data_IF_437786210209
#
_entry.id   IF_437786210209
#
_cell.length_a   1.000
_cell.length_b   1.000
_cell.length_c   1.000
_cell.angle_alpha   90.00
_cell.angle_beta   90.00
_cell.angle_gamma   90.00
#
_symmetry.space_group_name_H-M   'P 1'
#
loop_
_entity.id
_entity.type
_entity.pdbx_description
1 polymer ?
#
# COMPACT_ATOMS: atom_id res chain seq x y z
N UNK A 1 -12.45 45.06 42.99
CA UNK A 1 -13.54 45.61 42.30
C UNK A 1 -13.62 47.26 42.74
N UNK A 2 -13.19 48.26 41.91
CA UNK A 2 -12.96 49.54 41.98
C UNK A 2 -14.65 50.17 41.91
N UNK A 3 -14.79 50.74 42.79
CA UNK A 3 -16.08 51.26 43.10
C UNK A 3 -16.29 52.29 42.28
N UNK A 4 -17.09 52.87 41.33
CA UNK A 4 -17.31 53.73 40.59
C UNK A 4 -17.75 55.09 41.39
N UNK A 5 -17.27 55.77 41.48
CA UNK A 5 -17.41 57.14 42.72
C UNK A 5 -17.80 58.44 42.42
N UNK A 6 -18.36 58.39 41.06
CA UNK A 6 -18.69 59.56 40.07
C UNK A 6 -19.42 59.16 38.78
N UNK A 7 -20.73 60.11 38.64
CA UNK A 7 -21.67 59.87 37.53
C UNK A 7 -20.67 60.15 36.71
N UNK A 8 -20.90 59.33 35.87
CA UNK A 8 -20.30 58.85 34.01
C UNK A 8 -20.64 57.38 33.23
N UNK A 9 -20.44 57.38 32.13
CA UNK A 9 -20.33 56.53 31.44
C UNK A 9 -19.25 55.42 31.31
N UNK A 10 -18.61 54.55 31.62
CA UNK A 10 -17.95 53.63 32.17
C UNK A 10 -18.08 52.43 31.02
N UNK A 11 -17.15 52.56 30.03
CA UNK A 11 -16.74 51.39 29.14
C UNK A 11 -16.46 49.90 29.58
N UNK A 12 -16.99 49.34 29.78
CA UNK A 12 -15.90 47.95 30.63
C UNK A 12 -15.84 46.82 29.14
N UNK A 13 -14.49 46.78 29.04
CA UNK A 13 -14.29 46.20 27.61
C UNK A 13 -14.53 44.14 28.30
N UNK A 14 -15.36 44.06 28.19
CA UNK A 14 -15.10 42.21 27.95
C UNK A 14 -15.13 41.56 27.37
N UNK A 15 -13.90 41.22 27.11
CA UNK A 15 -13.51 39.91 26.60
C UNK A 15 -14.49 39.28 26.02
N UNK A 16 -14.92 39.46 24.86
CA UNK A 16 -16.35 38.65 23.81
C UNK A 16 -16.09 37.50 23.59
N UNK A 17 -14.43 37.69 23.13
CA UNK A 17 -13.93 36.16 22.45
C UNK A 17 -13.97 34.84 23.91
N UNK A 18 -15.17 34.20 23.82
CA UNK A 18 -15.11 32.86 24.26
C UNK A 18 -13.57 32.42 24.02
N UNK A 19 -13.05 31.63 25.02
CA UNK A 19 -12.06 30.80 24.41
C UNK A 19 -12.91 29.50 23.64
N UNK A 20 -12.46 29.75 21.89
CA UNK A 20 -12.97 28.94 21.14
C UNK A 20 -11.90 27.63 21.32
N UNK A 21 -12.64 26.81 21.74
CA UNK A 21 -12.34 25.43 22.27
C UNK A 21 -12.05 24.79 20.31
N UNK A 22 -10.49 24.97 19.89
CA UNK A 22 -10.35 24.41 18.90
C UNK A 22 -10.21 22.71 19.24
N UNK A 23 -11.45 22.47 18.32
CA UNK A 23 -11.17 20.86 17.66
C UNK A 23 -9.80 20.73 17.42
N UNK A 24 -9.72 19.47 18.45
CA UNK A 24 -8.28 18.81 18.45
C UNK A 24 -8.61 17.09 17.31
N UNK A 25 -7.80 17.21 16.36
CA UNK A 25 -7.85 16.15 15.08
C UNK A 25 -7.98 15.43 16.14
N UNK A 26 -8.75 13.95 16.28
CA UNK A 26 -8.67 12.88 16.65
C UNK A 26 -7.90 11.53 16.36
N UNK A 27 -8.12 11.18 14.73
CA UNK A 27 -7.52 10.45 13.99
C UNK A 27 -6.50 10.78 12.86
N UNK A 28 -5.50 10.80 13.65
CA UNK A 28 -4.29 11.62 13.14
C UNK A 28 -3.13 10.34 13.08
N UNK A 29 -3.20 9.47 11.62
CA UNK A 29 -2.11 8.37 11.08
C UNK A 29 -0.42 8.76 11.44
N UNK A 30 0.04 8.08 12.16
CA UNK A 30 1.70 8.15 11.22
C UNK A 30 2.19 6.68 10.33
N UNK A 31 2.35 7.06 9.03
CA UNK A 31 2.57 6.18 8.29
C UNK A 31 4.22 6.02 8.06
N UNK A 32 4.76 4.27 7.71
CA UNK A 32 6.03 4.21 8.00
C UNK A 32 6.36 3.45 6.93
N UNK A 33 7.33 3.55 5.85
CA UNK A 33 7.62 2.77 4.79
C UNK A 33 9.35 3.48 4.08
N UNK A 34 8.77 3.29 2.48
CA UNK A 34 9.84 3.58 1.62
C UNK A 34 9.11 4.88 0.83
N UNK A 35 9.73 5.70 0.94
CA UNK A 35 9.54 6.68 -0.22
C UNK A 35 10.62 6.90 -1.27
N UNK A 36 10.24 7.57 -2.00
CA UNK A 36 11.10 8.10 -3.76
C UNK A 36 12.67 8.83 -3.20
N UNK A 37 12.17 9.80 -2.34
CA UNK A 37 13.01 11.04 -1.48
C UNK A 37 12.53 11.46 0.11
N UNK A 38 13.14 11.64 0.79
CA UNK A 38 13.13 12.15 1.79
C UNK A 38 13.48 13.72 2.40
N UNK A 39 13.18 14.62 1.72
CA UNK A 39 14.15 15.91 1.70
C UNK A 39 13.18 16.92 1.76
N UNK A 40 13.44 17.90 2.72
CA UNK A 40 12.94 19.50 2.52
C UNK A 40 13.95 20.52 2.12
N UNK A 41 13.77 20.95 1.10
CA UNK A 41 14.74 21.51 0.55
C UNK A 41 16.43 20.97 0.33
N UNK A 42 17.24 21.15 0.98
CA UNK A 42 18.24 20.68 1.12
C UNK A 42 18.43 19.54 2.31
N UNK A 43 17.74 19.67 3.45
CA UNK A 43 17.53 19.01 4.34
C UNK A 43 16.87 17.66 4.53
N UNK A 44 17.54 16.85 5.26
CA UNK A 44 16.93 15.48 5.35
C UNK A 44 15.72 15.06 6.23
N UNK A 45 14.77 14.19 5.74
CA UNK A 45 13.67 14.06 6.57
C UNK A 45 13.36 12.57 6.65
N UNK A 46 14.89 12.21 6.09
CA UNK A 46 14.73 10.67 7.27
C UNK A 46 14.49 10.39 8.14
N UNK A 47 13.61 9.45 8.90
CA UNK A 47 13.13 8.90 10.23
C UNK A 47 12.58 10.15 11.25
N UNK A 48 11.94 10.91 10.58
CA UNK A 48 11.23 12.09 11.44
C UNK A 48 9.91 12.21 10.68
N UNK A 49 8.87 12.19 11.62
CA UNK A 49 7.71 12.01 11.34
C UNK A 49 7.24 13.86 10.59
N UNK A 50 6.93 13.66 9.16
CA UNK A 50 6.36 14.83 8.38
C UNK A 50 4.99 14.56 8.74
N UNK A 51 4.47 15.83 9.01
CA UNK A 51 3.30 16.50 8.68
C UNK A 51 2.52 16.87 7.27
N UNK A 52 1.78 16.00 6.61
CA UNK A 52 0.90 16.58 5.41
C UNK A 52 -0.48 16.45 5.66
N UNK A 53 -1.03 16.98 4.59
CA UNK A 53 -2.62 16.97 4.57
C UNK A 53 -3.10 16.61 2.96
N UNK A 54 -2.25 16.43 1.99
CA UNK A 54 -2.63 15.95 0.45
C UNK A 54 -1.14 15.55 0.29
N UNK A 55 -1.73 14.52 -1.03
CA UNK A 55 -0.64 14.03 -1.88
C UNK A 55 0.16 14.81 -2.50
N UNK A 56 -0.45 16.16 -2.71
CA UNK A 56 0.83 17.31 -3.10
C UNK A 56 1.74 17.48 -2.33
N UNK A 57 1.39 17.69 -1.15
CA UNK A 57 2.63 17.40 -0.04
C UNK A 57 3.43 16.69 -0.01
N UNK A 58 2.65 15.19 -0.16
CA UNK A 58 3.37 14.52 -0.08
C UNK A 58 4.68 14.13 -0.75
N UNK A 59 4.05 14.49 -2.29
CA UNK A 59 5.11 14.18 -3.85
C UNK A 59 6.17 15.25 -3.14
N UNK A 60 5.76 16.45 -2.70
CA UNK A 60 6.84 17.54 -2.80
C UNK A 60 7.76 16.81 -1.83
N UNK A 61 7.57 16.56 -0.46
CA UNK A 61 8.62 16.06 0.35
C UNK A 61 9.39 14.68 0.06
N UNK A 62 8.33 13.71 -0.32
CA UNK A 62 8.94 12.28 -0.72
C UNK A 62 8.60 11.48 -2.03
N UNK A 63 8.36 12.51 -3.09
CA UNK A 63 8.23 11.99 -4.27
C UNK A 63 7.39 11.57 -4.86
N UNK A 64 7.64 10.83 -6.03
CA UNK A 64 6.19 10.10 -6.96
C UNK A 64 5.86 8.73 -6.82
N UNK A 65 5.28 7.79 -7.44
CA UNK A 65 4.85 6.34 -7.32
C UNK A 65 6.34 5.55 -7.66
N UNK A 66 6.38 4.58 -6.63
CA UNK A 66 7.63 3.58 -7.29
C UNK A 66 7.42 3.36 -8.51
N UNK A 67 8.06 3.19 -9.69
CA UNK A 67 8.15 2.51 -10.75
C UNK A 67 8.48 0.62 -10.68
N UNK A 68 7.95 0.03 -9.97
CA UNK A 68 8.41 -1.22 -9.56
C UNK A 68 8.70 -1.94 -11.11
N UNK A 69 9.57 -2.92 -10.95
CA UNK A 69 10.45 -3.75 -12.17
C UNK A 69 9.31 -4.91 -12.17
N UNK A 70 9.16 -5.83 -13.04
CA UNK A 70 8.90 -7.08 -13.74
C UNK A 70 10.00 -7.39 -14.74
N UNK A 71 10.10 -8.15 -14.85
CA UNK A 71 11.46 -9.17 -15.86
C UNK A 71 10.88 -9.81 -16.33
N UNK A 72 10.73 -9.88 -17.76
CA UNK A 72 9.99 -10.65 -18.67
C UNK A 72 11.01 -11.75 -19.10
N UNK A 73 11.04 -13.03 -19.18
CA UNK A 73 11.76 -14.02 -19.86
C UNK A 73 11.20 -15.01 -20.82
N UNK A 74 11.42 -15.49 -21.61
CA UNK A 74 10.36 -16.55 -23.00
C UNK A 74 11.71 -17.41 -22.67
N UNK A 75 11.30 -18.89 -21.86
CA UNK A 75 12.28 -20.00 -21.78
C UNK A 75 11.60 -20.80 -21.61
N UNK A 76 12.13 -22.20 -20.99
CA UNK A 76 12.08 -23.54 -21.17
C UNK A 76 11.19 -23.79 -20.24
N UNK A 77 9.85 -24.46 -19.97
CA UNK A 77 9.19 -24.72 -18.64
C UNK A 77 9.84 -25.29 -17.92
N UNK A 78 10.22 -25.06 -16.57
CA UNK A 78 11.04 -26.07 -16.00
C UNK A 78 10.05 -26.74 -14.71
N UNK A 79 10.16 -27.39 -14.08
CA UNK A 79 9.28 -28.11 -12.92
C UNK A 79 9.58 -26.80 -11.54
N UNK A 80 10.72 -25.76 -11.18
CA UNK A 80 10.71 -25.30 -10.45
C UNK A 80 10.40 -23.57 -10.67
N UNK A 81 9.51 -23.54 -11.81
CA UNK A 81 9.63 -22.13 -11.97
C UNK A 81 8.00 -21.50 -11.67
N UNK A 82 7.22 -22.43 -11.19
CA UNK A 82 6.37 -21.99 -9.98
C UNK A 82 6.50 -21.32 -8.81
N UNK A 83 8.06 -21.54 -8.42
CA UNK A 83 8.45 -21.17 -7.20
C UNK A 83 9.07 -19.92 -7.51
N UNK A 84 9.68 -19.66 -8.54
CA UNK A 84 10.95 -18.47 -9.13
C UNK A 84 10.21 -17.09 -9.59
N UNK A 85 9.08 -17.77 -10.71
CA UNK A 85 8.15 -16.30 -11.00
C UNK A 85 6.61 -16.53 -10.79
N UNK A 86 6.20 -15.13 -10.59
CA UNK A 86 5.21 -14.45 -10.40
C UNK A 86 3.75 -15.10 -11.08
N UNK A 87 4.01 -14.78 -12.38
CA UNK A 87 3.46 -15.36 -13.23
C UNK A 87 3.87 -16.18 -14.50
N UNK A 88 3.73 -17.78 -15.03
CA UNK A 88 4.08 -18.44 -16.10
C UNK A 88 2.75 -18.32 -17.40
N UNK A 89 3.13 -18.47 -18.49
CA UNK A 89 2.48 -18.42 -19.59
C UNK A 89 2.86 -19.57 -20.14
N UNK A 90 2.52 -20.74 -20.35
CA UNK A 90 2.83 -21.52 -21.35
C UNK A 90 2.57 -21.30 -22.66
N UNK A 91 3.34 -21.40 -23.54
CA UNK A 91 3.22 -21.56 -25.10
C UNK A 91 2.09 -22.70 -25.74
N UNK A 92 0.87 -22.47 -26.24
CA UNK A 92 0.45 -24.17 -26.51
C UNK A 92 1.25 -24.61 -27.38
N UNK A 93 2.23 -24.44 -28.38
CA UNK A 93 2.29 -24.68 -29.59
C UNK A 93 3.82 -25.06 -29.60
N UNK A 94 4.74 -24.22 -28.21
CA UNK A 94 6.67 -24.78 -27.73
C UNK A 94 6.18 -24.82 -26.84
N UNK A 95 7.71 -25.94 -26.19
CA UNK A 95 7.89 -26.25 -24.47
C UNK A 95 8.71 -24.91 -23.82
N UNK A 96 8.05 -23.76 -24.45
CA UNK A 96 8.43 -22.16 -23.88
C UNK A 96 7.26 -21.80 -22.86
N UNK A 97 7.71 -21.29 -22.24
CA UNK A 97 6.94 -19.76 -21.22
C UNK A 97 7.16 -18.37 -20.91
N UNK A 98 6.39 -17.70 -21.33
CA UNK A 98 6.33 -16.04 -21.00
C UNK A 98 6.64 -16.50 -19.68
N UNK A 99 7.45 -16.07 -18.69
CA UNK A 99 7.84 -16.16 -17.09
C UNK A 99 7.72 -14.35 -16.95
N UNK A 100 7.12 -14.35 -15.62
CA UNK A 100 7.31 -13.00 -15.12
C UNK A 100 7.82 -12.86 -13.64
N UNK A 101 8.91 -12.47 -13.36
CA UNK A 101 9.56 -12.27 -12.31
C UNK A 101 9.65 -11.08 -11.37
N UNK A 102 9.38 -10.58 -10.58
CA UNK A 102 9.84 -9.06 -9.51
C UNK A 102 11.13 -9.12 -9.53
N UNK A 103 11.80 -7.56 -10.24
CA UNK A 103 12.55 -7.10 -9.95
C UNK A 103 13.32 -6.27 -9.25
N UNK A 104 13.98 -6.56 -7.67
CA UNK A 104 14.21 -5.79 -6.59
C UNK A 104 12.90 -5.69 -5.92
N UNK A 105 12.83 -4.69 -5.11
CA UNK A 105 11.12 -4.86 -3.89
C UNK A 105 10.34 -4.29 -4.75
N UNK A 106 9.22 -4.49 -4.11
CA UNK A 106 7.87 -3.70 -4.18
C UNK A 106 7.49 -2.82 -2.93
N UNK A 107 7.85 -1.46 -3.25
CA UNK A 107 7.27 -0.38 -2.66
C UNK A 107 5.76 -0.21 -2.93
N UNK A 108 4.94 -0.59 -1.90
CA UNK A 108 3.64 -0.07 -1.82
C UNK A 108 2.90 1.23 -0.80
N UNK A 109 4.05 1.95 -0.07
CA UNK A 109 3.84 3.60 0.43
C UNK A 109 2.56 4.12 0.18
N UNK A 110 3.23 4.48 -0.96
CA UNK A 110 2.98 5.61 -2.06
C UNK A 110 1.01 5.49 -2.47
N UNK A 111 1.05 4.11 -2.92
CA UNK A 111 -0.46 4.01 -3.00
C UNK A 111 -1.51 3.37 -1.89
N UNK A 112 -0.66 3.44 -0.98
CA UNK A 112 -1.66 3.28 0.41
C UNK A 112 -2.14 4.86 0.70
N UNK A 113 -0.89 5.45 0.87
CA UNK A 113 -1.39 6.82 0.88
C UNK A 113 -2.22 7.72 -0.31
N UNK A 114 -2.38 7.65 -1.28
CA UNK A 114 -3.79 7.28 -2.22
C UNK A 114 -4.80 6.77 -1.38
N UNK A 115 -5.25 5.02 -1.24
CA UNK A 115 -6.14 5.11 -0.63
C UNK A 115 -6.53 6.05 0.91
N UNK A 116 -5.42 6.26 1.71
CA UNK A 116 -5.71 6.68 2.05
C UNK A 116 -6.71 8.22 2.37
N UNK A 117 -5.78 9.11 1.64
CA UNK A 117 -6.80 10.52 1.49
C UNK A 117 -8.18 10.04 0.44
N UNK A 118 -8.53 8.74 -0.30
CA UNK A 118 -9.21 8.60 -1.02
C UNK A 118 -10.76 8.22 -0.13
N UNK A 119 -10.28 7.36 0.88
CA UNK A 119 -11.54 7.14 1.80
C UNK A 119 -11.45 8.39 2.92
N UNK A 120 -10.79 9.31 2.97
CA UNK A 120 -11.52 10.62 3.63
C UNK A 120 -10.52 10.77 4.96
N UNK A 121 -9.57 10.34 4.17
CA UNK A 121 -8.46 10.73 5.09
C UNK A 121 -7.69 12.37 5.15
N UNK A 122 -7.44 13.01 6.23
CA UNK A 122 -7.16 14.38 6.16
C UNK A 122 -6.11 14.43 6.40
N UNK A 123 -5.15 14.91 7.77
CA UNK A 123 -3.96 15.37 8.34
C UNK A 123 -3.36 13.96 8.65
N UNK A 124 -2.06 14.14 8.10
CA UNK A 124 -1.27 12.60 8.70
C UNK A 124 0.45 12.56 8.88
N UNK A 125 1.08 11.74 9.28
CA UNK A 125 2.45 12.01 9.18
C UNK A 125 2.78 11.06 8.07
N UNK A 126 3.73 11.42 8.03
CA UNK A 126 4.92 10.04 7.11
C UNK A 126 6.25 10.06 7.89
N UNK A 127 6.99 8.70 7.56
CA UNK A 127 8.28 8.51 8.10
C UNK A 127 8.48 7.79 7.18
N UNK A 128 9.53 8.43 6.47
CA UNK A 128 10.69 7.59 5.29
C UNK A 128 11.52 6.77 6.19
N UNK A 129 11.87 5.78 5.72
CA UNK A 129 13.17 4.95 6.27
C UNK A 129 14.27 4.75 5.39
N UNK A 130 13.79 5.18 4.22
CA UNK A 130 14.82 5.61 3.18
C UNK A 130 13.75 5.05 1.32
N UNK A 131 14.99 5.13 0.54
CA UNK A 131 14.57 4.77 -0.86
C UNK A 131 13.72 3.47 -0.66
N UNK A 132 13.33 4.02 -2.55
CA UNK A 132 12.56 2.73 -3.37
C UNK A 132 13.35 1.18 -3.19
N UNK A 133 14.91 1.63 -3.33
CA UNK A 133 16.15 0.71 -3.95
C UNK A 133 15.97 -0.23 -2.66
N UNK A 134 15.78 0.22 -1.21
CA UNK A 134 16.49 -0.38 -0.28
C UNK A 134 15.23 -1.52 0.13
N UNK A 135 16.14 -2.70 1.41
CA UNK A 135 14.84 -3.60 1.70
C UNK A 135 14.42 -2.79 3.07
N UNK A 136 12.99 -3.27 3.09
CA UNK A 136 12.36 -2.26 4.04
C UNK A 136 12.44 -3.13 5.92
N UNK A 137 12.38 -4.13 5.64
CA UNK A 137 13.20 -5.17 6.81
C UNK A 137 14.57 -4.67 7.74
N UNK A 138 15.09 -4.67 6.38
CA UNK A 138 16.63 -4.00 6.76
C UNK A 138 16.87 -2.39 7.66
N UNK A 139 16.28 -1.54 6.92
CA UNK A 139 15.97 -0.53 7.71
C UNK A 139 14.73 -0.31 8.61
N UNK A 140 13.77 -1.01 8.39
CA UNK A 140 13.00 -0.62 9.52
C UNK A 140 14.07 -1.29 11.19
N UNK A 141 14.65 -2.23 11.27
CA UNK A 141 15.37 -3.03 11.98
C UNK A 141 16.57 -2.20 12.62
N UNK A 142 17.02 -1.22 11.67
CA UNK A 142 18.62 -0.49 12.01
C UNK A 142 17.68 1.03 12.36
N UNK A 143 17.02 1.18 12.28
CA UNK A 143 15.92 2.81 12.53
C UNK A 143 15.28 2.75 13.50
N UNK A 144 14.24 1.58 13.94
CA UNK A 144 13.16 1.62 14.21
C UNK A 144 13.25 2.70 15.61
N UNK A 145 14.13 2.31 16.52
CA UNK A 145 13.88 2.87 18.25
C UNK A 145 14.39 4.62 17.56
N UNK A 146 14.80 4.80 16.63
CA UNK A 146 14.84 6.20 16.56
C UNK A 146 13.44 7.00 15.68
N UNK A 147 12.79 5.67 14.91
CA UNK A 147 11.88 6.45 14.00
C UNK A 147 10.50 6.56 15.63
N UNK A 148 10.63 5.57 16.44
CA UNK A 148 9.85 5.53 17.65
C UNK A 148 10.08 6.46 18.63
N UNK A 149 10.85 6.69 18.79
CA UNK A 149 11.67 8.75 19.34
C UNK A 149 11.10 9.27 19.04
N UNK A 150 11.30 9.64 17.65
CA UNK A 150 10.98 11.14 17.29
C UNK A 150 9.21 10.95 17.18
N UNK A 151 8.33 9.63 16.81
CA UNK A 151 6.93 9.99 16.84
C UNK A 151 6.40 10.30 18.04
N UNK A 152 6.68 9.65 19.29
CA UNK A 152 7.00 9.68 21.03
C UNK A 152 6.61 11.17 20.96
N UNK A 153 7.69 12.25 20.22
CA UNK A 153 7.60 13.96 19.98
C UNK A 153 6.44 14.27 19.82
N UNK A 154 5.50 14.52 18.83
CA UNK A 154 4.54 14.34 18.33
C UNK A 154 3.39 14.14 19.21
N UNK A 155 2.80 15.36 19.63
CA UNK A 155 1.40 15.35 20.13
C UNK A 155 0.73 14.55 19.49
N UNK A 156 0.31 14.89 18.50
CA UNK A 156 -1.48 14.87 17.61
C UNK A 156 -1.13 13.18 16.84
N UNK A 157 -0.32 12.62 16.75
CA UNK A 157 -0.67 11.77 16.38
C UNK A 157 -1.25 10.43 17.30
N UNK A 158 -2.10 9.74 16.63
CA UNK A 158 -3.11 8.96 17.33
C UNK A 158 -2.81 7.23 17.37
N UNK A 159 -2.69 7.42 15.75
CA UNK A 159 -2.79 6.15 15.44
C UNK A 159 -1.34 5.68 14.63
N UNK A 160 -1.22 4.36 14.22
CA UNK A 160 0.04 3.73 13.93
C UNK A 160 -0.17 2.77 12.46
N UNK A 161 0.44 2.99 11.48
CA UNK A 161 0.13 2.02 9.99
C UNK A 161 1.38 1.82 9.77
N UNK A 162 1.60 0.45 9.19
CA UNK A 162 2.99 0.18 8.66
C UNK A 162 2.51 -1.01 7.44
N UNK A 163 2.00 -0.11 6.40
CA UNK A 163 1.26 -1.13 5.49
C UNK A 163 1.80 -1.71 4.31
N UNK A 164 3.40 -1.68 4.59
CA UNK A 164 4.47 -2.49 3.96
C UNK A 164 5.02 -3.83 4.22
N UNK A 165 4.63 -3.71 5.98
CA UNK A 165 5.59 -4.72 7.10
C UNK A 165 4.58 -6.09 6.42
N UNK A 166 3.69 -6.05 6.20
CA UNK A 166 2.58 -7.53 5.97
C UNK A 166 3.44 -8.06 4.64
N UNK A 167 3.84 -7.35 3.54
CA UNK A 167 4.33 -8.02 2.86
C UNK A 167 6.17 -8.56 3.02
N UNK A 168 6.59 -8.43 4.19
CA UNK A 168 7.76 -8.78 4.89
C UNK A 168 7.82 -10.13 5.34
N UNK A 169 8.76 -10.82 5.25
CA UNK A 169 8.94 -12.54 6.70
C UNK A 169 8.57 -11.84 7.77
N UNK A 170 9.15 -11.06 8.42
CA UNK A 170 9.18 -10.39 9.71
C UNK A 170 7.88 -9.57 10.28
N UNK A 171 6.85 -9.58 9.47
CA UNK A 171 5.69 -9.13 9.23
C UNK A 171 5.17 -9.00 10.81
N UNK A 172 5.54 -10.11 11.83
CA UNK A 172 4.80 -10.46 13.30
C UNK A 172 5.80 -9.66 13.97
N UNK A 173 7.00 -9.78 13.71
CA UNK A 173 8.12 -8.96 14.36
C UNK A 173 7.29 -7.14 14.44
N UNK A 174 7.69 -6.85 13.40
CA UNK A 174 7.24 -5.03 13.28
C UNK A 174 5.79 -4.81 14.21
N UNK A 175 5.35 -5.86 13.93
CA UNK A 175 3.31 -5.76 14.56
C UNK A 175 3.92 -6.06 15.97
N UNK A 176 4.69 -6.60 16.80
CA UNK A 176 5.31 -6.75 17.75
C UNK A 176 5.76 -5.64 18.30
N UNK A 177 6.55 -5.33 17.55
CA UNK A 177 7.21 -3.89 18.22
C UNK A 177 6.34 -3.07 18.40
N UNK A 178 5.41 -2.08 17.36
CA UNK A 178 4.68 -1.22 17.77
C UNK A 178 4.07 -1.64 18.97
N UNK A 179 3.25 -2.83 19.19
CA UNK A 179 2.15 -3.00 20.35
C UNK A 179 3.12 -2.90 21.53
N UNK A 180 4.11 -3.15 21.48
CA UNK A 180 4.79 -3.17 22.89
C UNK A 180 5.78 -1.90 23.33
N UNK A 181 6.07 -1.17 22.26
CA UNK A 181 7.02 -0.10 22.47
C UNK A 181 6.35 0.82 22.40
N UNK A 182 5.40 1.35 21.04
CA UNK A 182 4.42 2.08 20.72
C UNK A 182 3.74 2.21 21.47
N UNK A 183 2.30 1.37 21.66
CA UNK A 183 1.38 1.58 22.17
C UNK A 183 1.12 0.86 23.86
N UNK A 184 2.19 1.26 24.68
CA UNK A 184 2.28 0.55 26.00
C UNK A 184 1.74 2.20 26.81
N UNK A 185 1.38 3.24 26.15
CA UNK A 185 1.01 4.25 27.06
C UNK A 185 -0.50 4.60 26.60
N UNK A 186 -1.41 3.73 26.12
CA UNK A 186 -2.89 4.11 25.65
C UNK A 186 -2.92 5.18 24.84
N UNK A 187 -1.60 6.02 23.87
CA UNK A 187 -1.75 7.11 23.54
C UNK A 187 -1.92 6.98 21.85
N UNK A 188 -1.46 6.02 21.17
CA UNK A 188 -1.10 5.56 20.16
C UNK A 188 -1.99 4.05 19.63
N UNK A 189 -3.34 3.79 19.07
CA UNK A 189 -3.33 3.05 17.70
C UNK A 189 -3.06 2.26 17.08
N UNK A 190 -2.86 1.00 16.53
CA UNK A 190 -2.17 0.80 15.83
C UNK A 190 -3.08 -0.50 15.15
N UNK A 191 -3.54 0.28 13.57
CA UNK A 191 -4.00 -0.76 12.73
C UNK A 191 -3.00 -1.53 11.94
N UNK A 192 -3.21 -3.27 11.74
CA UNK A 192 -2.49 -3.93 11.27
C UNK A 192 -3.56 -4.45 9.97
N UNK A 193 -2.50 -4.98 9.18
CA UNK A 193 -3.15 -5.93 8.02
C UNK A 193 -2.02 -7.48 8.12
N UNK A 194 -3.73 -8.41 8.00
CA UNK A 194 -3.45 -9.73 8.37
C UNK A 194 -2.70 -9.86 6.73
N UNK A 195 -1.71 -11.08 7.41
CA UNK A 195 -0.91 -11.91 5.94
C UNK A 195 -1.92 -12.29 4.92
N UNK A 196 -1.96 -12.69 3.86
CA UNK A 196 -2.47 -13.44 2.81
C UNK A 196 -1.94 -14.21 2.01
N UNK A 197 -2.54 -15.71 2.42
CA UNK A 197 -2.07 -16.99 1.63
C UNK A 197 -2.53 -17.34 0.81
N UNK A 198 -2.17 -17.20 -0.92
CA UNK A 198 -2.85 -18.24 -1.60
C UNK A 198 -3.65 -19.42 -1.62
N UNK A 199 -4.60 -19.14 -1.50
CA UNK A 199 -5.60 -20.93 -1.11
C UNK A 199 -5.72 -21.34 0.53
N UNK A 200 -5.17 -20.47 1.24
CA UNK A 200 -4.93 -20.90 2.78
C UNK A 200 -6.68 -20.60 3.35
N UNK A 201 -7.43 -21.73 4.15
CA UNK A 201 -9.07 -21.44 4.56
C UNK A 201 -8.42 -20.08 5.76
N UNK A 202 -9.43 -19.29 5.68
CA UNK A 202 -9.68 -17.93 6.77
C UNK A 202 -9.34 -18.43 8.17
N UNK A 203 -9.31 -20.04 8.68
CA UNK A 203 -9.05 -20.15 9.75
C UNK A 203 -7.80 -20.31 10.00
N UNK A 204 -6.94 -20.99 9.05
CA UNK A 204 -5.64 -21.08 9.24
C UNK A 204 -4.80 -19.48 9.28
N UNK A 205 -5.44 -18.64 8.42
CA UNK A 205 -4.97 -17.17 8.50
C UNK A 205 -5.08 -16.74 9.88
N UNK A 206 -5.85 -16.53 10.27
CA UNK A 206 -6.70 -15.93 11.29
C UNK A 206 -5.74 -16.99 12.57
N UNK A 207 -5.66 -18.03 12.66
CA UNK A 207 -5.35 -19.30 13.66
C UNK A 207 -3.26 -18.76 13.95
N UNK A 208 -3.12 -18.54 12.28
CA UNK A 208 -1.58 -18.18 12.35
C UNK A 208 -0.88 -16.47 12.67
N UNK A 209 -1.64 -16.11 12.29
CA UNK A 209 -1.83 -14.20 12.58
C UNK A 209 -2.42 -14.32 14.29
N UNK A 210 -2.97 -14.85 14.70
CA UNK A 210 -3.58 -14.92 15.93
C UNK A 210 -2.31 -15.21 17.29
N UNK A 211 -1.94 -16.41 16.57
CA UNK A 211 -0.65 -16.68 17.28
C UNK A 211 0.51 -15.88 17.06
N UNK A 212 0.73 -15.56 16.08
CA UNK A 212 2.29 -14.94 15.60
C UNK A 212 2.10 -13.45 16.58
N UNK A 213 0.94 -12.80 16.55
CA UNK A 213 0.86 -11.16 17.34
C UNK A 213 1.33 -10.94 18.73
N UNK A 214 1.32 -12.58 19.30
CA UNK A 214 2.05 -12.24 20.43
C UNK A 214 0.27 -11.92 21.42
N UNK A 215 0.78 -11.24 22.78
CA UNK A 215 -0.78 -11.26 23.92
C UNK A 215 -0.19 -9.47 24.39
N UNK A 216 0.58 -8.74 23.87
CA UNK A 216 0.60 -7.80 24.81
C UNK A 216 0.13 -6.19 23.63
N UNK A 217 -0.47 -5.46 24.58
CA UNK A 217 -1.22 -4.28 24.11
C UNK A 217 -2.59 -4.51 23.30
N UNK A 218 -3.00 -5.52 23.21
CA UNK A 218 -3.97 -5.94 22.01
C UNK A 218 -5.08 -5.14 21.91
N UNK A 219 -5.96 -4.96 22.97
CA UNK A 219 -6.46 -3.65 23.10
C UNK A 219 -6.12 -2.45 22.07
N UNK A 220 -5.14 -2.17 22.16
CA UNK A 220 -4.79 -1.01 21.38
C UNK A 220 -4.32 -1.07 19.78
N UNK A 221 -4.88 -2.26 19.34
CA UNK A 221 -4.39 -2.19 17.56
C UNK A 221 -5.86 -3.04 17.04
N UNK A 222 -6.25 -3.15 15.99
CA UNK A 222 -7.19 -3.75 15.34
C UNK A 222 -6.40 -3.94 13.83
N UNK A 223 -6.80 -5.26 13.70
CA UNK A 223 -6.73 -6.06 12.37
C UNK A 223 -7.93 -6.22 11.22
N UNK A 224 -7.69 -6.10 10.02
CA UNK A 224 -8.44 -6.50 9.07
C UNK A 224 -7.99 -6.92 8.15
N UNK A 225 -8.70 -7.93 7.57
CA UNK A 225 -8.81 -8.93 6.15
C UNK A 225 -10.40 -9.38 5.64
N UNK A 226 -9.86 -9.31 4.63
CA UNK A 226 -9.23 -9.75 3.38
C UNK A 226 -8.56 -8.46 2.69
N UNK A 227 -7.19 -8.30 2.05
CA UNK A 227 -6.33 -7.52 0.91
C UNK A 227 -7.78 -6.88 0.40
N UNK A 228 -7.40 -5.53 -0.32
CA UNK A 228 -8.61 -5.05 -1.26
C UNK A 228 -7.92 -5.24 -2.83
N UNK A 229 -9.15 -5.70 -3.62
CA UNK A 229 -8.68 -5.13 -5.17
C UNK A 229 -8.77 -3.93 -5.51
N UNK A 230 -7.79 -2.81 -5.62
CA UNK A 230 -7.91 -1.61 -5.48
C UNK A 230 -7.98 -1.19 -7.14
N UNK A 231 -8.18 0.35 -7.67
CA UNK A 231 -8.06 0.74 -8.64
C UNK A 231 -7.48 2.01 -8.53
N UNK A 232 -6.26 1.96 -7.87
CA UNK A 232 -5.39 2.61 -7.72
C UNK A 232 -4.53 3.01 -8.98
N UNK A 233 -4.08 2.01 -9.60
CA UNK A 233 -3.25 2.16 -10.80
C UNK A 233 -3.93 1.81 -11.80
N UNK A 234 -4.13 2.40 -13.28
CA UNK A 234 -4.51 2.36 -14.28
C UNK A 234 -3.89 1.62 -15.67
N UNK A 235 -4.43 0.78 -16.80
CA UNK A 235 -3.70 0.08 -17.54
C UNK A 235 -2.65 0.98 -17.75
N UNK A 236 -2.66 2.26 -17.70
CA UNK A 236 -1.44 3.61 -18.33
C UNK A 236 -0.48 3.72 -17.59
N UNK A 237 -0.33 3.07 -16.40
CA UNK A 237 0.69 2.86 -15.16
C UNK A 237 1.38 1.70 -15.69
N UNK A 238 1.09 0.91 -16.09
CA UNK A 238 1.63 -0.63 -16.53
C UNK A 238 2.42 -0.34 -18.17
N UNK A 239 3.84 0.67 -18.19
CA UNK A 239 4.37 0.76 -19.06
C UNK A 239 5.51 -0.01 -19.15
N UNK A 240 6.58 0.36 -20.44
CA UNK A 240 7.32 0.04 -20.74
C UNK A 240 9.22 -0.51 -19.61
N UNK A 241 8.56 0.64 -18.76
CA UNK A 241 9.23 0.71 -17.33
C UNK A 241 8.86 -0.29 -16.43
N UNK A 242 7.88 -0.33 -16.55
CA UNK A 242 7.40 -1.25 -15.34
C UNK A 242 7.82 -2.61 -16.14
N UNK A 243 7.87 -3.34 -17.26
CA UNK A 243 7.09 -4.52 -17.66
C UNK A 243 9.10 -4.48 -18.54
N UNK A 244 10.00 -5.16 -17.66
CA UNK A 244 10.94 -5.33 -18.77
C UNK A 244 11.51 -6.05 -19.21
N UNK A 245 11.67 -6.25 -20.47
CA UNK A 245 11.83 -7.51 -21.02
C UNK A 245 13.69 -7.63 -21.29
N UNK A 246 13.82 -8.96 -20.74
CA UNK A 246 15.50 -9.61 -21.09
C UNK A 246 15.49 -9.78 -22.48
N UNK A 247 16.09 -8.60 -23.07
CA UNK A 247 15.95 -8.84 -24.54
C UNK A 247 17.52 -9.36 -25.53
N UNK A 248 17.25 -11.24 -25.38
CA UNK A 248 18.56 -11.64 -25.53
C UNK A 248 17.62 -12.10 -27.00
N UNK A 249 18.51 -12.06 -27.75
CA UNK A 249 18.20 -12.92 -29.50
C UNK A 249 17.87 -14.65 -29.25
N UNK A 250 18.26 -14.95 -28.41
CA UNK A 250 17.76 -16.45 -27.66
C UNK A 250 16.53 -16.92 -26.88
N UNK A 251 16.12 -15.30 -26.32
CA UNK A 251 14.70 -15.84 -25.68
C UNK A 251 13.50 -15.21 -26.09
N UNK A 252 13.74 -14.67 -27.28
CA UNK A 252 12.93 -13.85 -27.67
C UNK A 252 11.76 -14.66 -28.86
N UNK A 253 10.42 -15.00 -28.51
CA UNK A 253 9.40 -15.62 -29.30
C UNK A 253 9.19 -15.71 -30.69
N UNK A 254 9.52 -16.26 -31.80
CA UNK A 254 9.97 -16.35 -33.22
C UNK A 254 8.80 -15.50 -33.85
N UNK A 255 7.48 -15.92 -33.06
CA UNK A 255 6.48 -15.14 -33.46
C UNK A 255 5.46 -14.66 -32.39
N UNK A 256 4.69 -13.01 -32.65
CA UNK A 256 3.93 -12.68 -31.66
C UNK A 256 2.72 -12.35 -32.01
N UNK A 257 2.64 -12.31 -33.33
CA UNK A 257 1.37 -12.33 -33.71
C UNK A 257 0.96 -13.36 -34.64
N UNK A 258 0.00 -13.11 -35.60
CA UNK A 258 -0.11 -13.96 -36.78
C UNK A 258 0.62 -12.90 -38.04
N UNK A 259 0.86 -12.15 -38.04
CA UNK A 259 1.01 -11.15 -39.48
C UNK A 259 2.22 -10.94 -39.62
N UNK A 260 3.54 -11.26 -40.09
CA UNK A 260 4.36 -11.44 -40.67
C UNK A 260 5.28 -10.12 -40.55
N UNK A 261 4.26 -9.28 -41.03
CA UNK A 261 5.06 -7.77 -40.79
C UNK A 261 5.28 -6.75 -39.75
N UNK A 262 4.03 -7.21 -38.89
CA UNK A 262 3.99 -6.78 -37.37
C UNK A 262 5.27 -7.75 -36.99
N UNK A 263 5.65 -9.07 -36.96
CA UNK A 263 6.60 -9.84 -36.09
C UNK A 263 7.82 -9.42 -36.38
N UNK A 264 8.06 -8.80 -37.47
CA UNK A 264 9.08 -8.09 -38.44
C UNK A 264 9.40 -7.02 -37.40
N UNK A 265 8.72 -5.95 -37.22
CA UNK A 265 8.54 -4.58 -36.76
C UNK A 265 9.10 -4.84 -35.09
N UNK A 266 8.41 -5.65 -34.61
CA UNK A 266 8.75 -6.08 -33.01
C UNK A 266 10.14 -6.56 -32.79
N UNK A 267 10.49 -7.72 -33.81
CA UNK A 267 12.06 -8.29 -34.19
C UNK A 267 13.14 -6.81 -34.63
N UNK A 268 12.95 -6.03 -34.84
CA UNK A 268 13.12 -4.85 -35.38
C UNK A 268 13.23 -3.92 -33.94
N UNK A 269 12.58 -3.57 -33.17
CA UNK A 269 12.60 -2.72 -31.87
C UNK A 269 13.34 -4.20 -30.96
N UNK A 270 13.53 -4.73 -30.89
CA UNK A 270 14.41 -5.86 -30.15
C UNK A 270 15.66 -5.60 -30.19
N UNK A 271 16.15 -5.17 -31.32
CA UNK A 271 17.52 -5.09 -32.37
C UNK A 271 17.95 -4.19 -31.64
N UNK A 272 17.31 -3.21 -32.28
CA UNK A 272 17.21 -1.59 -31.51
C UNK A 272 17.85 -1.47 -30.48
N UNK A 273 17.12 -1.61 -29.69
CA UNK A 273 17.35 -1.71 -28.20
C UNK A 273 18.61 -2.52 -27.57
N UNK A 274 18.81 -3.88 -27.87
CA UNK A 274 19.91 -4.99 -28.32
C UNK A 274 21.55 -4.69 -28.12
N UNK A 275 21.08 -3.93 -29.20
CA UNK A 275 22.45 -3.33 -29.57
C UNK A 275 22.64 -1.95 -29.53
N UNK A 276 21.59 -1.20 -28.70
CA UNK A 276 21.82 0.21 -28.75
C UNK A 276 21.91 1.32 -30.12
N UNK A 277 21.43 0.76 -30.87
CA UNK A 277 21.67 1.47 -32.44
C UNK A 277 20.40 1.51 -33.50
N UNK A 278 20.45 2.52 -33.97
CA UNK A 278 19.29 2.41 -35.17
C UNK A 278 19.67 1.28 -36.13
N UNK A 279 18.19 1.14 -37.00
CA UNK A 279 18.39 0.51 -38.23
C UNK A 279 19.37 0.69 -39.66
N UNK A 280 20.10 2.02 -39.10
CA UNK A 280 21.81 2.10 -40.14
C UNK A 280 22.93 2.40 -39.75
N UNK A 281 22.60 1.53 -38.13
CA UNK A 281 23.88 1.23 -37.33
C UNK A 281 24.17 2.62 -36.08
N UNK A 282 23.57 3.81 -36.58
CA UNK A 282 24.02 4.51 -35.73
C UNK A 282 24.16 4.34 -33.77
N UNK A 283 24.29 4.77 -32.83
CA UNK A 283 23.98 4.79 -31.95
C UNK A 283 22.55 5.08 -31.37
N UNK A 284 22.01 4.79 -30.57
CA UNK A 284 20.91 5.65 -30.08
C UNK A 284 21.07 6.27 -28.58
N UNK A 285 20.30 7.43 -28.61
CA UNK A 285 20.45 8.50 -27.17
C UNK A 285 19.64 7.46 -25.92
N UNK A 286 19.42 7.25 -24.66
CA UNK A 286 19.16 6.60 -24.08
C UNK A 286 17.37 6.97 -23.79
N UNK A 287 17.39 8.38 -24.31
CA UNK A 287 15.78 9.05 -24.53
C UNK A 287 15.20 8.24 -25.87
N UNK A 288 15.68 8.01 -26.60
CA UNK A 288 15.22 7.23 -28.11
C UNK A 288 15.12 5.94 -27.73
N UNK A 289 15.79 4.89 -26.96
CA UNK A 289 16.06 3.67 -26.06
C UNK A 289 14.40 3.60 -25.86
N UNK A 290 14.47 4.88 -25.16
CA UNK A 290 13.18 4.62 -23.89
C UNK A 290 11.60 4.33 -25.09
N UNK A 291 11.84 5.97 -26.04
CA UNK A 291 10.36 5.74 -26.90
C UNK A 291 10.81 4.24 -28.11
N UNK A 292 11.74 3.65 -28.57
CA UNK A 292 11.79 2.27 -28.97
C UNK A 292 10.69 1.39 -27.88
N UNK A 293 11.18 1.37 -26.56
CA UNK A 293 10.71 0.56 -25.86
C UNK A 293 9.55 0.75 -25.29
N UNK A 294 8.76 2.01 -25.70
CA UNK A 294 7.69 2.56 -25.25
C UNK A 294 6.43 1.91 -26.45
N UNK A 295 7.56 1.71 -27.72
CA UNK A 295 6.43 1.48 -29.41
C UNK A 295 6.53 0.13 -28.93
N UNK A 296 7.56 -0.45 -28.96
CA UNK A 296 7.72 -2.37 -28.68
C UNK A 296 5.98 -2.43 -27.41
N UNK A 297 6.43 -1.91 -26.32
CA UNK A 297 5.40 -2.20 -25.47
C UNK A 297 4.32 -2.16 -26.00
N UNK A 298 3.95 -1.08 -26.91
CA UNK A 298 2.42 -0.49 -27.16
C UNK A 298 1.87 -1.72 -28.59
N UNK A 299 3.24 -2.03 -29.09
CA UNK A 299 2.61 -3.24 -30.84
C UNK A 299 2.47 -4.37 -29.86
N UNK A 300 3.50 -5.08 -28.71
CA UNK A 300 3.22 -6.14 -28.08
C UNK A 300 1.94 -6.19 -27.33
N UNK A 301 1.22 -5.07 -26.70
CA UNK A 301 0.07 -4.98 -25.81
C UNK A 301 -1.45 -5.02 -27.28
N UNK A 302 -1.16 -4.36 -28.36
CA UNK A 302 -1.91 -4.60 -29.38
C UNK A 302 -2.03 -6.30 -30.31
N UNK A 303 -0.94 -6.41 -30.53
CA UNK A 303 -0.50 -7.72 -31.24
C UNK A 303 -0.38 -9.03 -30.53
N UNK A 304 -0.31 -9.26 -29.26
CA UNK A 304 0.24 -10.59 -28.47
C UNK A 304 -0.68 -10.41 -27.48
N UNK A 305 -1.42 -11.51 -27.33
CA UNK A 305 -2.76 -11.57 -26.33
C UNK A 305 -2.11 -12.36 -25.10
N UNK A 306 -1.16 -12.83 -24.72
CA UNK A 306 -0.39 -13.42 -23.83
C UNK A 306 0.57 -12.45 -23.08
N UNK A 307 1.28 -11.27 -23.48
CA UNK A 307 1.72 -9.97 -23.25
C UNK A 307 0.42 -9.04 -22.57
N UNK A 308 -0.75 -8.85 -23.23
CA UNK A 308 -1.90 -8.54 -22.63
C UNK A 308 -2.09 -9.18 -21.64
N UNK A 309 -2.26 -10.37 -21.56
CA UNK A 309 -3.01 -10.58 -20.85
C UNK A 309 -2.11 -11.21 -18.98
N UNK A 310 -0.30 -11.08 -19.44
CA UNK A 310 0.62 -10.53 -18.57
C UNK A 310 0.19 -9.12 -17.85
N UNK A 311 0.55 -8.29 -18.57
CA UNK A 311 0.48 -6.91 -17.98
C UNK A 311 -0.69 -6.63 -17.35
N UNK A 312 -2.06 -7.02 -17.74
CA UNK A 312 -3.02 -7.18 -16.81
C UNK A 312 -2.98 -7.57 -15.57
N UNK A 313 -2.42 -9.11 -15.44
CA UNK A 313 -1.88 -9.68 -14.59
C UNK A 313 -0.94 -8.87 -13.22
N UNK A 314 -0.11 -8.20 -13.95
CA UNK A 314 0.90 -7.37 -13.21
C UNK A 314 0.02 -6.49 -12.59
N UNK A 315 -0.70 -5.84 -13.84
CA UNK A 315 -1.63 -4.26 -12.55
C UNK A 315 -2.60 -4.93 -11.88
N UNK A 316 -3.57 -6.62 -11.68
CA UNK A 316 -4.12 -6.67 -10.64
C UNK A 316 -3.35 -7.42 -9.59
N UNK A 317 -2.11 -7.99 -9.62
CA UNK A 317 -1.01 -8.14 -8.54
C UNK A 317 -0.60 -6.51 -7.43
N UNK A 318 -0.58 -5.69 -8.69
CA UNK A 318 0.05 -4.13 -7.72
C UNK A 318 -1.36 -3.75 -7.41
N UNK A 319 -2.47 -3.66 -7.86
CA UNK A 319 -3.95 -3.43 -6.68
C UNK A 319 -4.13 -4.11 -5.98
N UNK A 320 -3.62 -5.18 -6.05
CA UNK A 320 -4.06 -5.68 -4.65
C UNK A 320 -3.26 -5.34 -3.43
N UNK A 321 -3.88 -4.50 -2.21
CA UNK A 321 -3.47 -3.78 -1.56
C UNK A 321 -4.21 -4.29 0.16
N UNK A 322 -3.38 -4.41 1.15
CA UNK A 322 -3.11 -4.08 2.44
C UNK A 322 -4.54 -3.17 2.87
N UNK A 323 -5.50 -3.13 3.95
CA UNK A 323 -6.82 -2.33 3.66
C UNK A 323 -6.27 -1.32 5.25
N UNK A 324 -5.44 -1.18 5.84
CA UNK A 324 -4.71 -0.87 7.13
C UNK A 324 -5.51 0.58 6.42
N UNK A 325 -4.22 1.19 5.24
CA UNK A 325 -4.37 2.89 4.91
C UNK A 325 -5.35 3.17 4.59
N UNK A 326 -6.46 2.31 3.75
CA UNK A 326 -7.90 2.56 3.80
C UNK A 326 -8.32 2.98 4.93
N UNK A 327 -8.32 2.09 6.29
CA UNK A 327 -9.07 1.89 7.56
C UNK A 327 -8.52 3.05 7.94
N UNK A 328 -7.53 3.38 7.95
CA UNK A 328 -7.25 4.74 8.90
C UNK A 328 -7.97 6.09 8.25
N UNK A 329 -7.65 6.14 6.84
CA UNK A 329 -9.19 7.40 6.13
C UNK A 329 -10.07 7.38 6.54
N UNK A 330 -10.82 5.99 7.20
CA UNK A 330 -12.17 5.49 7.24
C UNK A 330 -12.23 6.14 8.70
N UNK A 331 -11.61 5.79 9.48
CA UNK A 331 -11.44 6.45 10.76
C UNK A 331 -11.19 7.69 10.87
N UNK A 332 -10.60 8.94 10.64
CA UNK A 332 -9.99 9.71 9.96
C UNK A 332 -11.59 10.36 9.90
N UNK A 333 -12.19 10.01 8.50
CA UNK A 333 -13.81 10.28 8.14
C UNK A 333 -14.66 10.02 9.07
N UNK A 334 -14.81 8.80 10.19
CA UNK A 334 -15.58 8.93 10.88
C UNK A 334 -15.61 9.78 11.93
N UNK A 335 -14.59 9.96 12.86
CA UNK A 335 -14.28 10.91 13.59
C UNK A 335 -14.76 12.34 13.62
N UNK A 336 -14.52 12.78 12.26
CA UNK A 336 -14.55 14.10 11.34
C UNK A 336 -16.36 13.98 11.42
N UNK A 337 -17.13 13.70 11.30
CA UNK A 337 -18.73 13.59 10.20
C UNK A 337 -19.61 12.66 11.09
N UNK A 338 -18.79 11.61 12.25
CA UNK A 338 -19.43 11.19 13.15
C UNK A 338 -19.72 11.29 14.27
N UNK A 339 -18.31 12.20 14.54
CA UNK A 339 -17.76 12.27 16.45
C UNK A 339 -17.01 10.49 16.63
N UNK A 340 -16.13 10.58 17.20
CA UNK A 340 -15.69 9.69 18.05
C UNK A 340 -16.31 8.47 18.65
N UNK A 341 -17.02 8.58 19.01
CA UNK A 341 -18.03 7.52 19.62
C UNK A 341 -18.18 6.76 18.90
N UNK A 342 -18.53 6.95 17.25
CA UNK A 342 -19.26 6.30 16.40
C UNK A 342 -17.92 5.02 15.53
N UNK A 343 -18.21 4.01 15.80
CA UNK A 343 -17.08 2.22 15.66
C UNK A 343 -17.19 2.82 13.79
N UNK A 344 -15.68 2.80 13.27
CA UNK A 344 -15.62 2.33 12.19
C UNK A 344 -16.10 1.77 11.59
N UNK A 345 -17.60 1.20 11.80
CA UNK A 345 -17.70 0.20 10.74
C UNK A 345 -19.22 0.27 10.10
N UNK A 346 -19.48 -0.67 9.04
CA UNK A 346 -20.56 -0.29 7.88
C UNK A 346 -20.51 0.81 7.65
N UNK A 347 -19.13 1.20 6.62
CA UNK A 347 -18.85 2.17 6.24
C UNK A 347 -18.14 1.58 4.64
N UNK A 348 -18.66 2.41 3.63
CA UNK A 348 -18.18 1.93 2.13
C UNK A 348 -16.35 2.20 1.85
N UNK A 349 -16.06 1.20 1.22
CA UNK A 349 -14.47 2.45 0.63
C UNK A 349 -14.48 2.55 -0.51
N UNK A 350 -13.84 3.76 -1.05
CA UNK A 350 -13.70 3.96 -1.87
C UNK A 350 -12.61 3.73 -2.88
N UNK A 351 -12.31 3.50 -4.07
CA UNK A 351 -11.34 3.08 -4.70
C UNK A 351 -10.54 1.52 -4.63
N UNK A 352 -11.99 0.99 -4.37
CA UNK A 352 -12.12 -0.42 -4.62
C UNK A 352 -12.46 -1.39 -4.99
N UNK A 353 -12.36 -2.31 -5.40
CA UNK A 353 -13.04 -2.82 -6.63
C UNK A 353 -14.10 -4.28 -5.81
N UNK A 354 -13.60 -4.96 -4.93
CA UNK A 354 -13.73 -6.04 -4.14
C UNK A 354 -12.50 -6.77 -3.41
N UNK A 355 -13.39 -7.08 -2.24
CA UNK A 355 -12.22 -7.74 -1.55
C UNK A 355 -11.38 -8.93 -2.15
N UNK A 356 -10.15 -9.39 -1.73
CA UNK A 356 -9.42 -10.35 -2.55
C UNK A 356 -10.05 -11.70 -2.41
N UNK A 357 -10.70 -11.80 -1.51
CA UNK A 357 -11.49 -13.41 -0.73
C UNK A 357 -12.86 -12.49 -0.40
N UNK A 358 -13.67 -13.59 -0.93
CA UNK A 358 -15.24 -13.81 -0.87
C UNK A 358 -15.17 -14.04 1.05
N UNK A 359 -15.49 -13.80 1.50
CA UNK A 359 -15.74 -13.47 3.22
C UNK A 359 -17.26 -14.31 3.62
N UNK A 360 -17.30 -15.52 3.45
CA UNK A 360 -18.91 -15.94 3.79
C UNK A 360 -19.34 -15.80 5.73
N UNK A 361 -20.05 -15.92 5.92
CA UNK A 361 -20.75 -15.64 7.21
C UNK A 361 -20.17 -16.43 8.13
N UNK A 362 -19.69 -17.71 7.48
CA UNK A 362 -18.95 -18.76 8.18
C UNK A 362 -17.55 -18.05 8.67
N UNK A 363 -16.83 -17.84 7.61
CA UNK A 363 -15.59 -17.18 7.75
C UNK A 363 -15.83 -15.88 8.65
N UNK A 364 -16.66 -14.91 8.83
CA UNK A 364 -16.63 -13.93 9.79
C UNK A 364 -17.00 -14.85 11.23
N UNK A 365 -17.64 -15.51 11.51
CA UNK A 365 -17.56 -15.97 12.94
C UNK A 365 -16.43 -16.60 13.05
N UNK A 366 -15.18 -16.98 12.14
CA UNK A 366 -13.82 -17.40 12.30
C UNK A 366 -13.46 -15.98 12.63
N UNK A 367 -13.49 -15.08 12.70
CA UNK A 367 -12.55 -14.11 12.44
C UNK A 367 -12.81 -13.10 13.64
N UNK A 368 -14.15 -13.40 13.85
CA UNK A 368 -14.75 -12.57 15.08
C UNK A 368 -14.55 -13.14 16.11
N UNK A 369 -14.68 -14.02 16.38
CA UNK A 369 -14.25 -15.41 17.36
C UNK A 369 -13.60 -16.26 17.00
N UNK A 370 -11.91 -16.05 16.99
CA UNK A 370 -11.00 -17.51 16.67
C UNK A 370 -10.89 -17.95 18.27
N UNK A 371 -10.57 -18.99 17.67
CA UNK A 371 -9.79 -20.44 18.81
C UNK A 371 -8.69 -19.39 19.41
N UNK A 372 -7.98 -18.56 19.19
CA UNK A 372 -6.57 -17.70 19.45
C UNK A 372 -7.71 -16.68 20.59
N UNK A 373 -8.87 -15.93 20.62
CA UNK A 373 -9.17 -15.14 20.77
C UNK A 373 -9.07 -13.52 20.43
N UNK A 374 -8.53 -14.08 19.09
CA UNK A 374 -7.76 -12.09 19.04
C UNK A 374 -8.64 -12.01 17.66
N UNK A 375 -9.50 -11.39 17.75
CA UNK A 375 -10.47 -10.12 16.65
C UNK A 375 -9.90 -9.96 15.42
N UNK A 376 -10.15 -10.56 14.17
CA UNK A 376 -10.18 -9.91 13.06
C UNK A 376 -10.96 -9.12 12.53
N UNK A 377 -11.40 -8.10 12.01
CA UNK A 377 -12.35 -7.43 11.39
C UNK A 377 -12.54 -7.71 9.79
N UNK A 378 -13.62 -7.73 9.66
CA UNK A 378 -13.51 -8.62 7.98
C UNK A 378 -14.26 -7.28 7.14
N UNK A 379 -13.44 -7.04 5.96
CA UNK A 379 -14.13 -6.26 5.15
C UNK A 379 -14.86 -7.19 3.97
N UNK A 380 -16.10 -6.96 3.62
CA UNK A 380 -17.11 -8.13 3.19
C UNK A 380 -18.01 -7.25 1.67
N UNK A 381 -18.36 -8.09 0.89
CA UNK A 381 -19.29 -7.18 -0.48
C UNK A 381 -20.82 -7.37 0.37
N UNK A 382 -21.73 -6.58 0.07
CA UNK A 382 -23.46 -7.10 0.19
C UNK A 382 -23.92 -6.46 -1.28
N UNK A 383 -24.65 -7.98 -1.77
CA UNK A 383 -25.60 -7.31 -2.45
C UNK A 383 -26.27 -6.33 -2.57
N UNK A 384 -26.34 -5.20 -4.01
CA UNK A 384 -27.03 -3.93 -4.24
C UNK A 384 -26.32 -2.94 -2.73
N UNK A 385 -25.31 -3.36 -2.21
CA UNK A 385 -24.90 -2.07 -0.95
C UNK A 385 -23.57 -2.00 -1.53
N UNK A 386 -22.34 -2.85 -1.64
CA UNK A 386 -21.06 -2.36 -2.05
C UNK A 386 -20.56 -3.53 -1.26
N UNK A 387 -19.02 -2.90 -0.60
CA UNK A 387 -18.30 -3.16 -0.38
C UNK A 387 -17.97 -2.41 1.14
N UNK A 388 -18.31 -3.28 2.10
CA UNK A 388 -18.20 -2.83 3.56
C UNK A 388 -17.23 -2.84 4.96
N UNK A 389 -16.92 -2.00 5.40
CA UNK A 389 -15.90 -2.65 6.39
C UNK A 389 -17.39 -3.34 7.09
N UNK A 390 -16.95 -4.44 8.31
CA UNK A 390 -17.69 -5.36 8.76
C UNK A 390 -16.96 -5.55 10.32
N UNK A 391 -16.72 -4.82 10.63
CA UNK A 391 -16.26 -5.41 12.07
C UNK A 391 -15.86 -3.98 12.36
N UNK A 392 -15.37 -3.91 13.81
CA UNK A 392 -15.13 -3.00 14.84
C UNK A 392 -14.56 -3.09 16.07
N UNK A 393 -13.46 -4.34 16.00
CA UNK A 393 -13.40 -4.95 17.55
C UNK A 393 -11.73 -4.50 17.24
N UNK A 394 -10.98 -4.40 18.71
CA UNK A 394 -10.09 -4.62 19.25
C UNK A 394 -9.25 -5.78 18.92
N UNK A 395 -8.13 -6.41 18.56
CA UNK A 395 -7.06 -7.42 18.59
C UNK A 395 -7.74 -8.08 19.89
N UNK A 396 -7.96 -7.78 21.01
CA UNK A 396 -8.44 -8.11 22.16
C UNK A 396 -9.59 -8.84 22.16
N UNK A 397 -10.34 -8.95 21.24
CA UNK A 397 -11.65 -9.60 20.36
C UNK A 397 -12.86 -9.50 21.71
N UNK A 398 -12.94 -10.61 22.34
CA UNK A 398 -14.09 -10.60 23.25
C UNK A 398 -13.99 -9.75 24.96
N UNK A 399 -12.61 -9.18 25.18
CA UNK A 399 -12.75 -8.22 26.47
C UNK A 399 -13.98 -7.92 27.09
N UNK A 400 -14.25 -8.34 27.94
CA UNK A 400 -15.20 -8.31 29.09
C UNK A 400 -15.45 -7.04 29.85
N UNK A 401 -14.41 -6.45 29.21
CA UNK A 401 -13.43 -4.80 29.89
C UNK A 401 -14.61 -3.92 29.15
N UNK A 402 -15.90 -3.54 29.66
CA UNK A 402 -16.46 -2.06 29.07
C UNK A 402 -16.32 -1.37 30.26
#
# INVERSE_FOLDING_TARGET
MGEYKTPGVYIKEKNAFGNSIVEVETAVPVFIGLTEVALDGTSSLLNKPVRISSMTEYNTYFGGAPTPQFMLSSEDIKADDKDKFLFCFPDSEKKTALKCGVLGHICTLYYHMVLFFANGGGTCYVVSLGGYNADFCELYSANKDTVFANIKKEQDITMVVVPEAVNSANCMNVYTDLLKELCDKQKYFALLDVPMEAGAKTEDISDSFGTGIGTTNLQYAAAYYPWLETSVLSDADIDSRVLVWNYNAETTPSTFSGDSKVDEYIKKCITMISTSKDAAGKELKADDIQQVKTDLHNALLQNWPQYKSLAKKVKDYLNLLPPSAAMAGVYTMVDNTRGVWKAPANVSLNYVNKPAVPITGKDQEVLNMPMTGKAINAIRTFPGEGIKVWGARTLDGNSQDS
#
